data_IF_382928583983
#
_entry.id   IF_382928583983
#
_cell.length_a   1.000
_cell.length_b   1.000
_cell.length_c   1.000
_cell.angle_alpha   90.00
_cell.angle_beta   90.00
_cell.angle_gamma   90.00
#
_symmetry.space_group_name_H-M   'P 1'
#
loop_
_entity.id
_entity.type
_entity.pdbx_description
1 polymer ?
#
# COMPACT_ATOMS: atom_id res chain seq x y z
N UNK A 1 -4.67 -54.43 29.54
CA UNK A 1 -3.51 -53.51 29.82
C UNK A 1 -2.35 -53.02 28.80
N UNK A 2 -2.42 -53.63 27.70
CA UNK A 2 -2.18 -53.40 26.64
C UNK A 2 -2.62 -51.93 25.94
N UNK A 3 -3.69 -51.72 25.41
CA UNK A 3 -4.81 -50.91 25.81
C UNK A 3 -4.79 -49.32 26.44
N UNK A 4 -4.48 -49.74 27.81
CA UNK A 4 -4.57 -48.80 28.69
C UNK A 4 -3.19 -48.08 28.13
N UNK A 5 -2.15 -48.86 27.98
CA UNK A 5 -0.68 -48.08 28.12
C UNK A 5 -0.53 -47.34 26.37
N UNK A 6 -1.34 -47.93 25.26
CA UNK A 6 -1.42 -46.99 24.53
C UNK A 6 -2.14 -45.86 24.52
N UNK A 7 -3.67 -45.92 24.96
CA UNK A 7 -3.82 -44.46 25.14
C UNK A 7 -3.03 -43.57 26.05
N UNK A 8 -2.18 -43.97 26.55
CA UNK A 8 -1.53 -43.20 27.96
C UNK A 8 -0.52 -42.52 26.81
N UNK A 9 0.11 -43.00 26.01
CA UNK A 9 0.82 -42.89 25.28
C UNK A 9 0.92 -41.80 24.19
N UNK A 10 -0.37 -42.15 23.56
CA UNK A 10 -0.74 -41.68 22.42
C UNK A 10 -1.50 -40.15 23.07
N UNK A 11 -2.22 -39.55 24.12
CA UNK A 11 -2.35 -38.43 25.06
C UNK A 11 -1.38 -37.92 25.62
N UNK A 12 -0.47 -38.50 26.06
CA UNK A 12 0.55 -37.61 26.11
C UNK A 12 1.82 -37.11 24.61
N UNK A 13 1.92 -37.74 23.73
CA UNK A 13 2.16 -37.39 22.70
C UNK A 13 2.02 -35.93 22.44
N UNK A 14 0.19 -36.37 22.15
CA UNK A 14 -0.38 -35.10 21.99
C UNK A 14 -0.40 -33.77 22.98
N UNK A 15 -0.53 -34.13 23.70
CA UNK A 15 0.26 -33.15 24.90
C UNK A 15 1.44 -32.93 24.83
N UNK A 16 2.09 -33.62 24.70
CA UNK A 16 3.75 -33.01 24.29
C UNK A 16 3.77 -32.04 23.35
N UNK A 17 3.32 -32.56 22.05
CA UNK A 17 2.93 -32.05 20.81
C UNK A 17 2.45 -30.34 20.35
N UNK A 18 1.03 -30.38 21.71
CA UNK A 18 0.65 -29.15 21.76
C UNK A 18 0.99 -28.58 22.88
N UNK A 19 2.06 -28.63 23.86
CA UNK A 19 2.79 -27.91 24.47
C UNK A 19 4.39 -27.31 23.30
N UNK A 20 4.88 -27.77 22.36
CA UNK A 20 5.99 -27.65 21.92
C UNK A 20 5.43 -26.76 20.66
N UNK A 21 4.33 -27.19 20.33
CA UNK A 21 3.88 -26.27 18.93
C UNK A 21 3.10 -24.57 20.06
N UNK A 22 2.70 -24.82 20.96
CA UNK A 22 2.72 -23.67 21.85
C UNK A 22 3.51 -22.75 22.13
N UNK A 23 4.37 -23.15 22.54
CA UNK A 23 6.06 -22.90 22.69
C UNK A 23 7.15 -21.84 21.66
N UNK A 24 6.94 -22.86 20.60
CA UNK A 24 7.34 -22.03 19.13
C UNK A 24 6.45 -21.04 19.15
N UNK A 25 5.05 -21.47 19.11
CA UNK A 25 4.19 -19.78 18.53
C UNK A 25 3.99 -18.57 19.43
N UNK A 26 4.45 -18.82 20.77
CA UNK A 26 4.71 -17.61 21.72
C UNK A 26 6.41 -17.07 21.29
N UNK A 27 6.90 -17.69 21.40
CA UNK A 27 8.05 -17.19 20.75
C UNK A 27 8.37 -16.95 19.25
N UNK A 28 7.80 -17.43 18.06
CA UNK A 28 6.94 -16.69 17.33
C UNK A 28 6.19 -15.35 16.90
N UNK A 29 5.75 -15.30 18.05
CA UNK A 29 4.48 -14.28 18.63
C UNK A 29 5.62 -13.22 18.80
N UNK A 30 6.30 -13.37 20.28
CA UNK A 30 6.86 -12.41 20.35
C UNK A 30 8.54 -11.83 19.69
N UNK A 31 9.03 -12.95 18.54
CA UNK A 31 9.98 -12.29 17.73
C UNK A 31 8.80 -11.63 16.86
N UNK A 32 7.66 -11.71 16.05
CA UNK A 32 7.07 -10.94 15.66
C UNK A 32 6.45 -10.05 16.40
N UNK A 33 5.97 -9.68 17.66
CA UNK A 33 6.08 -8.34 18.29
C UNK A 33 6.83 -7.78 18.10
N UNK A 34 7.94 -7.66 18.42
CA UNK A 34 9.40 -6.93 18.30
C UNK A 34 9.75 -6.83 17.04
N UNK A 35 9.33 -7.07 16.15
CA UNK A 35 9.81 -7.02 14.36
C UNK A 35 8.79 -6.07 13.90
N UNK A 36 7.71 -6.19 13.75
CA UNK A 36 6.52 -6.11 13.19
C UNK A 36 5.50 -4.60 14.07
N UNK A 37 6.12 -5.13 15.58
CA UNK A 37 5.43 -3.40 16.11
C UNK A 37 6.58 -2.49 16.06
N UNK A 38 7.21 -2.55 16.01
CA UNK A 38 8.34 -1.20 15.80
C UNK A 38 8.84 -0.71 14.38
N UNK A 39 8.41 -1.47 13.19
CA UNK A 39 8.19 -0.98 11.80
C UNK A 39 7.01 -0.30 12.13
N UNK A 40 5.85 -1.01 12.61
CA UNK A 40 4.41 -0.02 11.88
C UNK A 40 4.21 0.94 12.84
N UNK A 41 4.89 1.12 14.40
CA UNK A 41 5.02 2.44 15.54
C UNK A 41 5.57 3.48 14.07
N UNK A 42 6.80 3.18 13.80
CA UNK A 42 7.50 4.14 13.06
C UNK A 42 6.11 4.93 12.00
N UNK A 43 5.52 3.84 11.20
CA UNK A 43 4.45 4.56 10.46
C UNK A 43 3.37 4.83 10.72
N UNK A 44 2.82 4.40 11.92
CA UNK A 44 2.04 5.67 12.41
C UNK A 44 2.16 7.12 13.45
N UNK A 45 3.45 6.59 13.88
CA UNK A 45 3.79 7.88 14.99
C UNK A 45 3.97 8.65 13.76
N UNK A 46 4.47 8.78 12.23
CA UNK A 46 4.84 9.36 11.20
C UNK A 46 3.79 10.23 10.42
N UNK A 47 2.21 9.24 10.72
CA UNK A 47 1.33 9.66 10.31
C UNK A 47 0.70 10.42 11.74
N UNK A 48 0.93 10.76 12.75
CA UNK A 48 0.49 11.22 13.69
C UNK A 48 -0.88 10.69 14.02
N UNK A 49 -0.45 9.76 14.22
CA UNK A 49 -1.33 8.37 14.66
C UNK A 49 -0.52 7.82 15.94
N UNK A 50 -1.16 8.41 17.12
CA UNK A 50 -0.22 7.88 18.48
C UNK A 50 -1.14 6.72 18.96
N UNK A 51 -0.61 6.00 18.19
CA UNK A 51 -1.12 4.03 18.42
C UNK A 51 -0.38 3.46 18.90
N UNK A 52 -0.48 3.24 20.37
CA UNK A 52 0.57 2.57 21.08
C UNK A 52 0.86 1.20 20.34
N UNK A 53 1.77 0.59 20.30
CA UNK A 53 2.40 -1.11 20.49
C UNK A 53 1.20 -1.79 20.18
N UNK A 54 0.73 -2.17 21.62
CA UNK A 54 0.22 -2.60 21.99
C UNK A 54 -1.23 -2.73 21.70
N UNK A 55 -1.79 -1.85 21.32
CA UNK A 55 -3.50 -1.67 20.42
C UNK A 55 -3.24 -2.31 18.95
N UNK A 56 -1.83 -1.94 18.04
CA UNK A 56 -1.73 -2.48 17.14
C UNK A 56 -1.75 -4.33 16.76
N UNK A 57 -0.78 -4.11 17.97
CA UNK A 57 -1.00 -5.69 18.11
C UNK A 57 -2.41 -6.84 18.74
N UNK A 58 -3.28 -6.10 19.60
CA UNK A 58 -4.09 -6.04 19.98
C UNK A 58 -5.40 -6.43 18.71
N UNK A 59 -5.62 -5.12 17.73
CA UNK A 59 -6.10 -4.94 17.02
C UNK A 59 -5.85 -6.36 16.14
N UNK A 60 -4.93 -6.77 15.71
CA UNK A 60 -4.24 -7.24 14.63
C UNK A 60 -4.73 -8.81 15.22
N UNK A 61 -4.76 -9.10 16.34
CA UNK A 61 -4.72 -10.58 17.14
C UNK A 61 -6.65 -10.80 17.16
N UNK A 62 -6.91 -9.66 17.07
CA UNK A 62 -8.59 -9.96 17.57
C UNK A 62 -9.08 -9.32 15.95
N UNK A 63 -9.03 -8.91 14.95
CA UNK A 63 -9.11 -9.58 13.44
C UNK A 63 -8.32 -10.68 12.85
N UNK A 64 -7.31 -11.21 13.10
CA UNK A 64 -6.99 -12.82 12.56
C UNK A 64 -8.40 -13.49 13.77
N UNK A 65 -8.45 -13.66 14.44
CA UNK A 65 -9.42 -14.19 15.07
C UNK A 65 -10.86 -14.40 14.82
N UNK A 66 -11.30 -12.93 14.36
CA UNK A 66 -12.78 -12.52 14.08
C UNK A 66 -12.97 -13.59 12.89
N UNK A 67 -12.11 -13.26 11.87
CA UNK A 67 -11.51 -13.71 10.39
C UNK A 67 -11.51 -15.32 10.43
N UNK A 68 -10.78 -16.03 11.64
CA UNK A 68 -10.19 -17.47 11.58
C UNK A 68 -11.96 -17.76 11.93
N UNK A 69 -12.98 -17.33 12.90
CA UNK A 69 -13.88 -17.93 13.55
C UNK A 69 -14.67 -17.76 12.55
N UNK A 70 -15.29 -16.75 11.74
CA UNK A 70 -15.63 -16.80 10.32
C UNK A 70 -15.77 -17.54 9.32
N UNK A 71 -14.11 -17.96 9.18
CA UNK A 71 -14.00 -19.02 8.23
C UNK A 71 -14.36 -20.51 8.50
N UNK A 72 -14.35 -20.81 9.92
CA UNK A 72 -14.86 -21.92 10.89
C UNK A 72 -15.83 -22.09 10.39
N UNK A 73 -17.18 -20.92 10.66
CA UNK A 73 -18.66 -21.44 10.44
C UNK A 73 -19.07 -21.74 9.06
N UNK A 74 -18.36 -20.62 7.76
CA UNK A 74 -18.39 -20.94 6.40
C UNK A 74 -17.87 -21.89 5.65
N UNK A 75 -16.89 -22.45 5.95
CA UNK A 75 -15.65 -23.57 5.16
C UNK A 75 -15.64 -24.93 5.91
N UNK A 76 -15.48 -24.71 8.01
CA UNK A 76 -14.71 -25.93 8.75
C UNK A 76 -13.33 -25.53 9.05
N UNK A 77 -12.33 -26.38 8.89
CA UNK A 77 -11.11 -25.90 9.74
C UNK A 77 -9.83 -25.40 8.46
N UNK A 78 -10.24 -25.81 7.05
CA UNK A 78 -8.97 -25.71 5.86
C UNK A 78 -10.04 -23.92 5.70
N UNK A 79 -11.17 -23.20 5.81
CA UNK A 79 -12.08 -22.12 5.15
C UNK A 79 -11.01 -21.38 7.09
N UNK A 80 -11.14 -22.07 7.70
CA UNK A 80 -10.70 -21.36 9.20
C UNK A 80 -9.02 -20.78 8.95
N UNK A 81 -8.10 -22.24 8.53
CA UNK A 81 -6.49 -21.34 8.23
C UNK A 81 -6.36 -20.54 6.95
N UNK A 82 -7.38 -20.53 6.28
CA UNK A 82 -7.27 -19.41 4.92
C UNK A 82 -7.62 -18.25 5.68
N UNK A 83 -9.05 -17.97 6.21
CA UNK A 83 -8.77 -16.75 6.64
C UNK A 83 -8.65 -16.35 7.64
N UNK A 84 -7.90 -16.91 8.59
CA UNK A 84 -7.20 -16.50 9.44
C UNK A 84 -5.45 -16.12 9.25
N UNK A 85 -4.91 -16.43 8.09
CA UNK A 85 -3.79 -16.23 6.90
C UNK A 85 -4.27 -15.17 6.69
N UNK A 86 -5.13 -14.86 5.91
CA UNK A 86 -5.71 -13.19 5.03
C UNK A 86 -5.98 -12.08 6.45
N UNK A 87 -6.60 -12.46 7.14
CA UNK A 87 -6.96 -11.88 8.48
C UNK A 87 -5.55 -11.20 9.08
N UNK A 88 -4.44 -11.86 9.12
CA UNK A 88 -3.34 -11.70 9.74
C UNK A 88 -2.63 -10.91 8.78
N UNK A 89 -2.70 -10.75 7.99
CA UNK A 89 -1.75 -10.15 6.27
C UNK A 89 -2.35 -8.61 6.52
N UNK A 90 -4.09 -8.70 7.04
CA UNK A 90 -4.98 -7.47 6.54
C UNK A 90 -4.59 -6.30 7.31
N UNK A 91 -4.12 -5.90 8.73
CA UNK A 91 -4.34 -4.69 9.16
C UNK A 91 -2.66 -4.08 8.49
N UNK A 92 -1.66 -4.76 8.09
CA UNK A 92 -0.24 -4.49 7.56
C UNK A 92 -0.71 -3.98 6.33
N UNK A 93 -1.30 -4.91 5.56
CA UNK A 93 -1.82 -4.06 4.13
C UNK A 93 -2.83 -2.74 4.30
N UNK A 94 -3.24 -2.70 5.19
CA UNK A 94 -3.87 -1.48 5.16
C UNK A 94 -3.44 -0.50 5.89
N UNK A 95 -2.53 0.10 6.43
CA UNK A 95 -1.52 0.49 6.89
C UNK A 95 -1.00 1.20 5.85
N UNK A 96 0.16 0.57 5.26
CA UNK A 96 0.86 0.66 3.78
C UNK A 96 -0.30 1.64 2.87
N UNK A 97 -1.24 1.08 2.77
CA UNK A 97 -2.72 1.40 2.21
C UNK A 97 -2.39 2.89 2.23
N UNK A 98 -3.35 3.14 3.89
CA UNK A 98 -3.16 4.21 4.43
C UNK A 98 -1.99 5.46 4.28
N UNK A 99 -1.22 5.03 4.58
CA UNK A 99 0.60 5.94 4.24
C UNK A 99 0.38 6.10 2.87
N UNK A 100 0.87 4.89 1.89
CA UNK A 100 0.58 5.64 0.54
C UNK A 100 -0.25 6.63 -0.03
N UNK A 101 -1.30 6.71 0.86
CA UNK A 101 -2.70 7.65 -0.11
C UNK A 101 -2.39 8.81 0.83
N UNK A 102 -1.54 9.13 2.31
CA UNK A 102 -1.22 10.05 2.54
C UNK A 102 -0.26 10.97 2.15
N UNK A 103 0.62 9.69 2.02
CA UNK A 103 1.72 10.65 1.11
C UNK A 103 1.81 11.51 -0.32
N UNK A 104 0.50 10.09 -1.10
CA UNK A 104 0.18 10.60 -2.37
C UNK A 104 -0.97 12.56 -2.13
N UNK A 105 -1.24 12.52 -1.31
CA UNK A 105 -1.79 13.75 -0.42
C UNK A 105 -1.31 15.02 -0.20
N UNK A 106 0.13 14.43 0.35
CA UNK A 106 1.21 15.34 0.50
C UNK A 106 1.92 15.55 -0.59
N UNK A 107 1.93 15.21 -1.63
CA UNK A 107 2.92 15.76 -2.73
C UNK A 107 1.79 16.45 -3.26
N UNK A 108 0.41 16.20 -3.73
CA UNK A 108 -0.40 17.02 -4.52
C UNK A 108 -0.26 18.49 -3.43
N UNK A 109 -0.48 18.42 -2.18
CA UNK A 109 -0.39 19.82 -1.47
C UNK A 109 0.91 20.32 -1.06
N UNK A 110 2.10 20.00 -1.76
CA UNK A 110 3.17 20.70 -1.85
C UNK A 110 3.65 21.60 -2.59
N UNK A 111 2.46 21.00 -4.19
CA UNK A 111 3.27 21.74 -5.11
C UNK A 111 2.57 23.23 -4.83
N UNK A 112 1.24 22.92 -4.51
CA UNK A 112 0.78 24.08 -3.87
C UNK A 112 1.36 25.22 -2.91
N UNK A 113 1.86 24.53 -2.03
CA UNK A 113 2.47 25.09 -0.44
C UNK A 113 4.02 25.48 -1.38
N UNK A 114 4.98 24.94 -1.94
CA UNK A 114 5.64 25.47 -2.81
C UNK A 114 5.56 26.59 -3.59
N UNK A 115 4.46 26.87 -4.32
CA UNK A 115 3.87 28.01 -5.35
C UNK A 115 3.85 29.45 -4.10
N UNK A 116 3.14 29.02 -3.25
CA UNK A 116 3.16 29.53 -2.45
C UNK A 116 4.20 30.24 -0.92
N UNK A 117 4.91 29.29 -0.63
CA UNK A 117 6.68 29.49 -0.35
C UNK A 117 7.36 30.62 -1.22
N UNK A 118 7.41 30.23 -2.86
CA UNK A 118 7.99 31.10 -3.51
C UNK A 118 7.41 32.49 -3.86
N UNK A 119 6.24 32.68 -4.08
CA UNK A 119 5.29 33.86 -4.10
C UNK A 119 5.54 34.37 -2.61
N UNK A 120 6.01 34.42 -1.20
CA UNK A 120 5.58 35.17 -0.05
C UNK A 120 7.49 35.31 -0.30
N UNK A 121 8.59 34.45 -0.88
CA UNK A 121 9.99 34.82 -0.44
C UNK A 121 10.09 36.12 -1.82
N UNK A 122 8.92 36.14 -2.71
CA UNK A 122 9.08 37.54 -3.94
C UNK A 122 8.67 38.77 -3.10
N UNK A 123 7.38 38.26 -2.41
CA UNK A 123 6.76 39.10 -1.18
C UNK A 123 7.66 40.24 -0.64
N UNK A 124 8.90 39.41 -0.25
CA UNK A 124 9.78 39.87 0.94
C UNK A 124 10.03 39.11 2.11
N UNK A 125 9.08 38.14 2.61
CA UNK A 125 9.04 37.20 3.62
C UNK A 125 10.38 36.84 3.45
N UNK A 126 10.65 36.03 5.07
CA UNK A 126 11.25 35.29 5.28
C UNK A 126 11.14 33.64 5.11
N UNK A 127 11.94 32.82 4.56
CA UNK A 127 11.99 31.42 4.84
C UNK A 127 11.24 30.71 5.90
N UNK A 128 11.19 31.28 6.79
CA UNK A 128 10.29 30.92 8.29
C UNK A 128 9.01 31.13 8.95
N UNK A 129 8.94 33.00 7.88
CA UNK A 129 7.60 33.14 7.73
C UNK A 129 7.47 32.58 6.88
N UNK A 130 7.80 32.60 5.40
CA UNK A 130 6.21 31.66 4.82
C UNK A 130 6.19 30.12 5.24
N UNK A 131 7.16 29.43 5.56
CA UNK A 131 6.69 28.39 6.03
C UNK A 131 5.52 28.89 7.46
N UNK A 132 5.96 28.86 8.32
CA UNK A 132 4.76 29.33 9.37
C UNK A 132 3.30 29.75 8.84
N UNK A 133 3.36 30.62 7.57
CA UNK A 133 1.59 31.01 6.67
C UNK A 133 1.10 29.90 6.31
N UNK A 134 2.28 28.78 5.54
CA UNK A 134 1.62 27.51 5.08
C UNK A 134 0.94 26.51 6.43
N UNK A 135 2.17 26.59 7.18
CA UNK A 135 1.48 25.56 8.59
C UNK A 135 0.13 25.84 9.24
N UNK A 136 -0.34 27.71 9.08
CA UNK A 136 -1.51 28.20 9.62
C UNK A 136 -2.30 28.09 8.34
N UNK A 137 -2.44 28.02 7.18
CA UNK A 137 -3.34 28.06 6.06
C UNK A 137 -3.63 26.74 5.29
N UNK A 138 -2.70 25.81 5.82
CA UNK A 138 -2.94 24.54 5.01
C UNK A 138 -4.21 24.04 5.43
N UNK A 139 -4.23 22.82 4.59
CA UNK A 139 -4.69 21.25 5.68
C UNK A 139 -3.62 20.35 6.03
N UNK A 140 -4.62 18.89 6.11
CA UNK A 140 -3.74 17.68 7.12
C UNK A 140 -3.61 17.23 5.32
N UNK A 141 -2.31 16.43 5.12
CA UNK A 141 -1.39 16.38 5.80
C UNK A 141 -0.17 17.85 6.40
N UNK A 142 0.24 18.58 5.08
CA UNK A 142 1.07 19.79 4.87
C UNK A 142 0.82 20.30 6.72
N UNK A 143 -0.50 20.68 6.89
CA UNK A 143 -0.44 21.72 7.65
C UNK A 143 0.04 21.26 9.26
N UNK A 144 0.36 19.52 9.13
CA UNK A 144 0.59 18.88 10.57
C UNK A 144 2.50 19.09 10.55
N UNK A 145 2.38 18.80 8.86
CA UNK A 145 4.10 18.26 9.06
C UNK A 145 4.84 19.60 8.85
N UNK A 146 4.24 20.73 8.42
CA UNK A 146 5.09 22.10 8.56
C UNK A 146 4.92 22.93 10.04
N UNK A 147 3.84 22.32 10.81
CA UNK A 147 3.49 23.17 11.94
C UNK A 147 4.54 22.15 12.73
N UNK A 148 5.19 20.56 12.42
CA UNK A 148 5.98 20.27 13.49
C UNK A 148 7.25 20.87 13.37
N UNK A 149 7.85 20.73 11.84
CA UNK A 149 8.82 21.82 11.15
C UNK A 149 9.22 23.13 12.49
N UNK A 150 7.81 23.87 12.19
CA UNK A 150 7.99 25.01 12.91
C UNK A 150 8.03 24.95 14.66
N UNK A 151 7.63 23.97 14.85
CA UNK A 151 7.95 23.70 16.08
C UNK A 151 9.71 23.36 16.55
N UNK A 152 9.92 22.53 16.05
CA UNK A 152 11.38 21.99 16.20
C UNK A 152 12.29 23.00 15.85
N UNK A 153 12.09 24.29 14.77
CA UNK A 153 12.83 25.52 14.85
C UNK A 153 12.64 26.51 15.90
N UNK A 154 11.65 26.56 15.96
CA UNK A 154 11.51 27.05 17.54
C UNK A 154 12.00 26.67 18.89
N UNK A 155 11.95 25.50 19.04
CA UNK A 155 12.65 24.40 20.24
C UNK A 155 14.52 24.37 19.92
N UNK A 156 14.89 25.43 18.80
CA UNK A 156 16.39 25.07 18.47
C UNK A 156 16.93 24.76 17.45
N UNK A 157 15.85 23.68 16.77
CA UNK A 157 16.79 22.96 15.93
C UNK A 157 17.41 23.70 14.69
N UNK A 158 17.96 23.50 13.57
CA UNK A 158 18.67 24.01 12.60
C UNK A 158 17.41 23.81 12.14
N UNK A 159 17.18 25.27 10.69
CA UNK A 159 16.12 25.02 9.69
C UNK A 159 16.65 23.49 8.63
N UNK A 160 17.86 22.65 8.80
CA UNK A 160 18.15 22.56 8.09
C UNK A 160 18.36 20.87 8.71
N UNK A 161 18.42 20.62 9.81
CA UNK A 161 17.88 19.33 10.80
C UNK A 161 16.77 19.01 10.80
N UNK A 162 15.55 20.05 10.87
CA UNK A 162 14.70 20.35 10.94
C UNK A 162 13.60 20.09 9.49
N UNK A 163 14.34 20.18 8.48
CA UNK A 163 13.94 20.28 6.74
C UNK A 163 14.11 18.19 6.72
N UNK A 164 16.03 18.02 6.86
CA UNK A 164 15.54 16.31 6.85
C UNK A 164 14.98 15.55 8.05
N UNK A 165 14.22 16.16 9.13
CA UNK A 165 13.68 15.28 9.85
C UNK A 165 12.42 15.04 9.44
N UNK A 166 11.82 16.66 8.62
CA UNK A 166 10.37 16.02 8.05
C UNK A 166 10.62 15.39 6.52
N UNK A 167 11.66 15.07 6.01
CA UNK A 167 11.60 14.50 4.47
C UNK A 167 11.90 12.95 5.67
N UNK A 168 12.47 12.78 6.19
CA UNK A 168 12.58 11.48 6.80
C UNK A 168 11.27 10.70 7.41
N UNK A 169 10.05 11.50 8.03
CA UNK A 169 9.51 11.79 8.74
C UNK A 169 8.22 11.26 7.78
N UNK A 170 7.93 11.76 6.49
CA UNK A 170 7.05 12.20 5.15
C UNK A 170 7.41 10.67 4.90
N UNK A 171 8.95 10.26 3.91
CA UNK A 171 8.90 9.76 3.34
C UNK A 171 8.38 9.59 1.98
N UNK A 172 8.84 11.48 1.49
CA UNK A 172 8.45 11.08 0.15
C UNK A 172 8.80 11.89 -0.83
N UNK A 173 9.54 11.01 -2.39
CA UNK A 173 11.14 11.48 -2.73
C UNK A 173 10.84 13.00 -3.51
N UNK A 174 9.63 13.81 -3.34
CA UNK A 174 9.64 14.89 -3.58
C UNK A 174 10.12 15.95 -2.80
N UNK A 175 9.67 15.62 -1.71
CA UNK A 175 10.08 16.31 -0.33
C UNK A 175 11.57 16.25 0.15
N UNK A 176 12.51 14.94 -0.13
CA UNK A 176 13.64 14.90 -0.19
C UNK A 176 14.41 15.71 -1.27
N UNK A 177 13.94 16.14 -2.59
CA UNK A 177 14.52 16.99 -3.22
C UNK A 177 14.20 18.13 -3.26
N UNK A 178 12.98 18.93 -1.97
CA UNK A 178 12.77 20.63 -1.63
C UNK A 178 13.88 20.51 -0.53
N UNK A 179 13.77 19.52 0.15
CA UNK A 179 14.79 19.71 1.11
C UNK A 179 16.11 19.94 1.07
N UNK A 180 16.87 18.94 -0.13
CA UNK A 180 18.17 19.08 -0.47
C UNK A 180 18.63 20.11 -1.33
N UNK A 181 17.37 20.76 -1.85
CA UNK A 181 17.56 21.79 -2.55
C UNK A 181 17.95 23.35 -1.82
N UNK A 182 16.58 23.19 -1.01
CA UNK A 182 16.41 24.21 0.27
C UNK A 182 17.78 24.41 0.82
N UNK A 183 18.50 23.38 0.87
CA UNK A 183 20.19 23.48 2.46
C UNK A 183 20.64 24.09 1.26
N UNK A 184 21.26 23.59 0.07
CA UNK A 184 22.15 23.88 -1.21
C UNK A 184 21.74 25.44 -1.51
N UNK A 185 20.64 25.70 -1.45
CA UNK A 185 20.00 26.93 -2.18
C UNK A 185 20.98 28.57 -1.23
N UNK A 186 20.57 27.70 0.02
CA UNK A 186 21.11 28.71 1.43
C UNK A 186 21.87 29.08 1.54
N UNK A 187 23.04 27.68 1.71
CA UNK A 187 24.27 27.84 1.49
C UNK A 187 24.98 28.40 0.66
N UNK A 188 24.65 28.36 -0.63
CA UNK A 188 25.13 29.28 -1.61
C UNK A 188 25.01 30.72 -1.93
N UNK A 189 23.53 31.10 -1.46
CA UNK A 189 23.18 32.51 -1.60
C UNK A 189 22.14 32.29 -2.73
N UNK A 190 21.56 31.34 -3.05
CA UNK A 190 20.66 31.15 -4.22
C UNK A 190 19.74 31.75 -4.21
N UNK A 191 18.87 31.88 -5.26
CA UNK A 191 17.29 32.17 -5.27
C UNK A 191 16.84 31.57 -5.04
N UNK A 192 16.02 31.13 -4.01
CA UNK A 192 14.75 29.89 -3.34
C UNK A 192 13.65 30.26 -3.89
N UNK A 193 13.02 31.40 -4.04
CA UNK A 193 11.75 31.91 -4.67
C UNK A 193 12.15 31.42 -6.21
N UNK A 194 12.89 31.55 -6.95
CA UNK A 194 12.87 31.14 -8.50
C UNK A 194 12.88 29.11 -8.50
N UNK A 195 13.73 28.53 -7.01
CA UNK A 195 14.00 27.51 -7.14
C UNK A 195 12.80 26.60 -6.65
N UNK A 196 11.98 27.20 -5.95
CA UNK A 196 11.20 26.88 -5.13
C UNK A 196 9.46 26.53 -6.59
N UNK A 197 9.85 27.82 -6.94
CA UNK A 197 8.73 27.72 -8.58
C UNK A 197 9.28 26.63 -9.68
N UNK A 198 10.45 26.47 -9.87
CA UNK A 198 11.19 25.41 -10.71
C UNK A 198 10.88 23.65 -10.09
N UNK A 199 10.67 23.69 -8.90
CA UNK A 199 10.30 22.29 -8.19
C UNK A 199 8.88 22.03 -8.46
N UNK A 200 8.08 23.01 -7.90
CA UNK A 200 6.87 22.98 -8.51
C UNK A 200 6.20 22.74 -9.30
N UNK A 201 6.66 23.50 -10.36
CA UNK A 201 6.33 23.26 -11.54
C UNK A 201 6.72 21.95 -12.44
N UNK A 202 8.28 21.44 -11.91
CA UNK A 202 8.85 19.95 -12.29
C UNK A 202 7.79 18.47 -12.13
N UNK A 203 7.59 18.91 -10.65
CA UNK A 203 6.50 17.92 -9.83
C UNK A 203 5.02 18.04 -10.19
N UNK A 204 4.37 19.60 -10.92
CA UNK A 204 2.98 19.45 -11.41
C UNK A 204 3.40 18.36 -12.75
N UNK A 205 4.22 18.97 -13.68
CA UNK A 205 4.37 18.67 -15.07
C UNK A 205 4.28 16.73 -14.67
N UNK A 206 4.89 16.59 -13.87
CA UNK A 206 5.06 14.90 -13.79
C UNK A 206 3.88 14.73 -13.46
N UNK A 207 2.92 15.22 -12.54
CA UNK A 207 1.61 14.69 -12.46
C UNK A 207 0.88 14.65 -13.68
N UNK A 208 0.94 15.56 -13.88
CA UNK A 208 0.30 15.83 -15.41
C UNK A 208 0.36 14.43 -16.59
N UNK A 209 1.91 14.08 -16.28
CA UNK A 209 2.18 12.97 -17.19
C UNK A 209 1.83 11.68 -17.25
N UNK A 210 1.84 11.44 -15.73
CA UNK A 210 1.64 10.28 -14.99
C UNK A 210 -0.05 10.45 -15.19
N UNK A 211 -0.77 11.50 -14.54
CA UNK A 211 -2.29 11.28 -15.16
C UNK A 211 -2.56 11.28 -16.33
N UNK A 212 -1.97 11.69 -17.39
CA UNK A 212 -2.08 10.96 -18.82
C UNK A 212 -1.89 9.70 -19.41
N UNK A 213 -0.98 9.31 -19.16
CA UNK A 213 -0.20 7.80 -18.99
C UNK A 213 -1.28 6.23 -18.44
N UNK A 214 -2.00 7.06 -17.03
CA UNK A 214 -3.02 6.34 -16.68
C UNK A 214 -4.12 6.28 -17.47
N UNK A 215 -4.59 7.33 -17.60
CA UNK A 215 -5.70 7.36 -18.41
C UNK A 215 -5.60 6.58 -19.71
N UNK A 216 -4.49 6.68 -20.82
CA UNK A 216 -4.29 5.63 -21.72
C UNK A 216 -4.41 4.45 -21.42
N UNK A 217 -3.31 3.75 -20.23
CA UNK A 217 -3.41 2.92 -19.83
C UNK A 217 -4.38 1.93 -19.54
N UNK A 218 -5.57 2.61 -18.73
CA UNK A 218 -6.92 2.65 -18.35
C UNK A 218 -7.74 1.93 -19.55
N UNK A 219 -7.73 2.72 -20.38
CA UNK A 219 -8.41 2.86 -22.19
C UNK A 219 -8.16 1.62 -22.28
N UNK A 220 -6.43 1.09 -22.79
CA UNK A 220 -6.04 -0.16 -22.93
C UNK A 220 -6.34 -1.27 -22.42
N UNK A 221 -6.50 -1.16 -20.73
CA UNK A 221 -7.01 -2.04 -19.59
C UNK A 221 -8.22 -2.95 -19.90
N UNK A 222 -9.26 -2.21 -20.14
CA UNK A 222 -10.67 -1.76 -20.57
C UNK A 222 -11.26 -2.81 -21.62
N UNK A 223 -10.37 -2.09 -23.14
CA UNK A 223 -10.30 -3.30 -23.85
C UNK A 223 -9.93 -4.17 -23.72
N UNK A 224 -9.06 -4.99 -23.10
CA UNK A 224 -8.28 -5.82 -22.88
C UNK A 224 -9.02 -6.54 -22.26
N UNK A 225 -9.59 -6.42 -20.76
CA UNK A 225 -11.14 -6.93 -20.16
C UNK A 225 -12.29 -7.45 -21.37
N UNK A 226 -12.51 -6.72 -22.26
CA UNK A 226 -13.88 -6.72 -23.54
C UNK A 226 -13.34 -8.26 -24.44
N UNK A 227 -12.06 -7.88 -24.35
CA UNK A 227 -11.16 -8.83 -25.71
C UNK A 227 -11.27 -10.23 -25.10
N UNK A 228 -10.72 -9.83 -23.83
CA UNK A 228 -11.10 -11.24 -22.84
C UNK A 228 -12.27 -11.72 -22.52
N UNK A 229 -12.83 -11.30 -22.53
CA UNK A 229 -14.91 -11.68 -22.12
C UNK A 229 -15.04 -12.22 -23.42
N UNK A 230 -14.72 -11.78 -24.61
CA UNK A 230 -15.39 -12.25 -25.61
C UNK A 230 -15.72 -13.80 -25.98
N UNK A 231 -14.20 -14.63 -26.19
CA UNK A 231 -14.88 -16.15 -26.24
C UNK A 231 -15.65 -16.73 -25.59
N UNK A 232 -15.88 -16.00 -24.26
CA UNK A 232 -16.63 -16.95 -23.06
C UNK A 232 -18.56 -16.27 -23.35
N UNK A 233 -18.55 -15.14 -23.45
CA UNK A 233 -19.83 -14.49 -23.70
C UNK A 233 -20.34 -15.13 -25.46
N UNK A 234 -19.26 -15.29 -26.18
CA UNK A 234 -19.91 -15.88 -27.50
C UNK A 234 -19.92 -17.18 -27.10
N UNK A 235 -19.53 -18.13 -26.62
CA UNK A 235 -19.27 -19.31 -26.02
C UNK A 235 -21.02 -19.95 -25.64
N UNK A 236 -21.07 -18.66 -24.72
CA UNK A 236 -22.52 -18.92 -23.68
C UNK A 236 -23.92 -18.84 -24.67
N UNK A 237 -23.51 -17.81 -25.50
CA UNK A 237 -24.75 -17.42 -26.63
C UNK A 237 -24.50 -18.55 -27.41
N UNK A 238 -23.79 -18.97 -28.18
CA UNK A 238 -24.12 -20.30 -29.05
C UNK A 238 -24.15 -21.61 -28.69
N UNK A 239 -23.71 -21.55 -27.24
CA UNK A 239 -24.33 -22.68 -26.13
C UNK A 239 -26.32 -22.73 -26.10
N UNK A 240 -26.44 -21.52 -26.01
CA UNK A 240 -28.07 -21.53 -25.85
C UNK A 240 -28.73 -21.14 -27.10
N UNK A 241 -28.32 -20.71 -28.26
CA UNK A 241 -29.02 -20.38 -29.50
C UNK A 241 -28.14 -22.02 -30.30
N UNK A 242 -27.64 -22.70 -29.82
CA UNK A 242 -27.31 -23.69 -31.08
C UNK A 242 -26.93 -24.85 -29.77
N UNK A 243 -27.63 -25.63 -29.41
CA UNK A 243 -26.48 -26.58 -27.78
C UNK A 243 -26.58 -27.91 -28.46
N UNK A 244 -27.19 -28.25 -29.64
CA UNK A 244 -26.88 -29.11 -30.85
C UNK A 244 -25.34 -29.02 -31.50
N UNK A 245 -24.81 -28.19 -31.68
CA UNK A 245 -23.53 -27.80 -31.94
C UNK A 245 -22.42 -27.87 -31.23
N UNK A 246 -22.76 -27.23 -30.14
CA UNK A 246 -21.50 -26.61 -28.67
C UNK A 246 -21.84 -27.92 -27.95
N UNK A 247 -22.93 -29.15 -27.93
CA UNK A 247 -22.76 -30.37 -27.49
C UNK A 247 -21.26 -31.47 -27.59
N UNK A 248 -21.27 -31.07 -28.49
CA UNK A 248 -19.68 -32.30 -29.38
C UNK A 248 -18.32 -31.22 -28.50
N UNK A 249 -18.84 -30.30 -28.00
CA UNK A 249 -17.34 -29.48 -27.53
C UNK A 249 -17.22 -29.65 -26.19
N UNK A 250 -18.30 -30.73 -25.48
CA UNK A 250 -18.42 -30.65 -23.78
C UNK A 250 -18.51 -32.44 -23.88
N UNK A 251 -18.93 -32.94 -24.59
CA UNK A 251 -18.73 -34.45 -24.52
C UNK A 251 -17.43 -35.24 -25.17
N UNK A 252 -16.27 -34.56 -26.41
CA UNK A 252 -16.05 -35.05 -26.94
C UNK A 252 -14.34 -34.58 -26.29
N UNK A 253 -13.52 -35.65 -26.67
CA UNK A 253 -11.85 -35.57 -26.09
C UNK A 253 -11.83 -34.25 -26.82
N UNK A 254 -11.34 -34.66 -28.44
CA UNK A 254 -11.14 -32.99 -28.95
C UNK A 254 -11.76 -31.48 -29.09
N UNK A 255 -12.77 -31.51 -28.02
CA UNK A 255 -13.93 -30.87 -27.98
C UNK A 255 -13.24 -29.95 -26.87
N UNK A 256 -12.80 -30.90 -25.59
CA UNK A 256 -12.13 -30.60 -24.35
C UNK A 256 -10.76 -29.88 -24.66
N UNK A 257 -9.52 -31.05 -25.69
CA UNK A 257 -8.08 -29.80 -26.04
C UNK A 257 -8.58 -28.80 -26.77
N UNK A 258 -9.89 -28.60 -27.22
CA UNK A 258 -9.94 -26.81 -28.19
C UNK A 258 -10.28 -26.11 -27.11
N UNK A 259 -10.78 -26.28 -25.82
CA UNK A 259 -11.21 -25.60 -24.93
C UNK A 259 -10.00 -25.01 -24.39
N UNK A 260 -9.24 -26.43 -24.03
CA UNK A 260 -8.19 -26.33 -23.23
C UNK A 260 -7.22 -25.39 -24.08
N UNK A 261 -6.93 -25.30 -25.26
CA UNK A 261 -6.55 -24.78 -26.50
C UNK A 261 -6.79 -22.99 -26.39
N UNK A 262 -8.22 -22.76 -26.16
CA UNK A 262 -8.89 -21.44 -26.65
C UNK A 262 -8.35 -20.73 -24.98
N UNK A 263 -8.76 -21.53 -23.66
CA UNK A 263 -7.94 -20.76 -22.95
C UNK A 263 -6.71 -20.52 -22.39
N UNK A 264 -5.75 -21.59 -22.48
CA UNK A 264 -4.37 -21.40 -23.25
C UNK A 264 -4.01 -20.26 -23.60
N UNK A 265 -4.63 -20.49 -25.02
CA UNK A 265 -4.25 -18.64 -26.32
C UNK A 265 -4.87 -17.37 -25.28
N UNK A 266 -6.10 -17.56 -24.66
CA UNK A 266 -6.58 -16.07 -23.68
C UNK A 266 -5.63 -15.52 -22.22
N UNK A 267 -5.09 -16.89 -21.80
CA UNK A 267 -4.22 -16.48 -20.81
C UNK A 267 -2.65 -15.90 -21.36
N UNK A 268 -2.30 -16.63 -22.41
CA UNK A 268 -1.12 -15.92 -23.33
C UNK A 268 -1.26 -14.49 -23.45
N UNK A 269 -2.65 -14.21 -24.52
CA UNK A 269 -3.34 -12.51 -24.46
C UNK A 269 -3.18 -11.77 -23.47
N UNK A 270 -3.75 -12.52 -21.89
CA UNK A 270 -4.13 -11.75 -20.67
C UNK A 270 -2.49 -11.13 -20.10
N UNK A 271 -1.70 -11.98 -20.86
CA UNK A 271 -0.44 -11.69 -19.92
C UNK A 271 0.43 -10.64 -20.74
N UNK A 272 0.28 -11.00 -22.27
CA UNK A 272 0.87 -9.84 -23.01
C UNK A 272 0.60 -8.37 -22.70
N UNK A 273 -1.13 -8.33 -22.89
CA UNK A 273 -1.75 -7.26 -22.85
C UNK A 273 -1.57 -6.79 -21.67
N UNK A 274 -1.02 -7.54 -20.05
CA UNK A 274 -0.74 -6.79 -19.17
C UNK A 274 0.88 -6.45 -19.40
N UNK A 275 1.36 -6.93 -19.89
CA UNK A 275 2.66 -6.51 -20.34
C UNK A 275 2.90 -5.22 -21.10
N UNK A 276 2.22 -5.16 -21.89
CA UNK A 276 2.17 -4.11 -22.86
C UNK A 276 1.17 -2.71 -21.84
N UNK A 277 0.39 -2.67 -21.49
CA UNK A 277 0.10 -2.00 -20.92
C UNK A 277 0.66 -1.42 -19.42
N UNK A 278 1.55 -1.96 -18.47
CA UNK A 278 1.73 -1.95 -17.61
C UNK A 278 3.52 -0.53 -18.25
N UNK A 279 2.94 0.21 -17.86
CA UNK A 279 4.27 1.19 -18.56
C UNK A 279 4.64 1.47 -16.84
N UNK A 280 6.23 1.23 -16.10
CA UNK A 280 6.14 1.60 -14.94
C UNK A 280 7.02 3.05 -15.63
N UNK A 281 7.14 4.58 -15.19
CA UNK A 281 7.13 5.50 -15.46
C UNK A 281 8.11 5.99 -13.76
#
# INVERSE_FOLDING_TARGET
MLAALTFLLVTGSIFFLTLVVFGIMARALERYRERYVVKHITDLSDMFLFVDAGQVFILNMVVTVVFGLIGYIVGGPMALALMAFTGFFAPGQLIRYYRTRRIKRFNAQLVEALQQMANALKAGLTFAQAIEAIARESRPPIQQEFGLFVKEVKLGVSLDDALVNMAKRVGSDDLELVASSTTIARSLGGNMSEMFETISATIRERFRLEGKIDALTSQGRMQGWIVAAMPIVLGIILNYMRPDLMAPMFETLYGYLLIAAIFLMEGIGILLIRKVVNIDV
#
